data_IF_272549279444
#
_entry.id   IF_272549279444
#
_cell.length_a   1.000
_cell.length_b   1.000
_cell.length_c   1.000
_cell.angle_alpha   90.00
_cell.angle_beta   90.00
_cell.angle_gamma   90.00
#
_symmetry.space_group_name_H-M   'P 1'
#
loop_
_entity.id
_entity.type
_entity.pdbx_description
1 polymer ?
#
# COMPACT_ATOMS: atom_id res chain seq x y z
N UNK A 1 27.80 -19.52 7.19
CA UNK A 1 26.11 -20.17 7.03
C UNK A 1 24.99 -20.22 8.05
N UNK A 2 25.82 -21.08 9.32
CA UNK A 2 24.68 -21.19 10.17
C UNK A 2 24.50 -19.77 11.28
N UNK A 3 25.15 -18.78 11.27
CA UNK A 3 24.45 -17.67 11.93
C UNK A 3 23.87 -16.86 11.44
N UNK A 4 23.30 -17.35 9.63
CA UNK A 4 22.84 -16.49 9.27
C UNK A 4 21.44 -17.33 8.81
N UNK A 5 21.09 -18.47 8.62
CA UNK A 5 20.75 -19.53 9.42
C UNK A 5 19.63 -19.48 10.19
N UNK A 6 20.24 -19.31 11.24
CA UNK A 6 19.21 -18.69 12.65
C UNK A 6 19.07 -17.44 12.65
N UNK A 7 19.96 -16.73 12.27
CA UNK A 7 19.02 -15.22 11.41
C UNK A 7 17.69 -15.28 10.47
N UNK A 8 17.44 -16.09 9.72
CA UNK A 8 16.50 -16.42 9.11
C UNK A 8 15.38 -17.12 9.78
N UNK A 9 15.27 -17.77 10.78
CA UNK A 9 14.26 -18.17 11.69
C UNK A 9 14.22 -17.54 12.99
N UNK A 10 14.65 -16.54 12.71
CA UNK A 10 13.89 -15.91 14.07
C UNK A 10 13.00 -15.22 14.00
N UNK A 11 11.71 -15.57 15.03
CA UNK A 11 10.27 -14.86 14.99
C UNK A 11 10.33 -13.31 14.97
N UNK A 12 11.88 -12.66 16.01
CA UNK A 12 12.12 -11.33 15.91
C UNK A 12 12.52 -10.68 14.88
N UNK A 13 13.14 -11.67 13.99
CA UNK A 13 13.63 -10.88 12.36
C UNK A 13 12.40 -10.62 11.66
N UNK A 14 11.17 -11.41 11.41
CA UNK A 14 9.88 -11.50 10.79
C UNK A 14 9.07 -10.33 11.39
N UNK A 15 9.26 -10.31 12.54
CA UNK A 15 8.01 -8.83 12.99
C UNK A 15 9.00 -7.68 12.49
N UNK A 16 9.89 -8.00 12.85
CA UNK A 16 10.72 -6.30 12.40
C UNK A 16 10.46 -6.21 11.03
N UNK A 17 10.10 -7.09 9.96
CA UNK A 17 10.14 -6.85 8.37
C UNK A 17 8.60 -6.68 8.42
N UNK A 18 7.74 -7.38 9.47
CA UNK A 18 5.95 -7.03 9.33
C UNK A 18 6.07 -5.54 9.53
N UNK A 19 7.00 -4.78 10.87
CA UNK A 19 6.62 -3.47 11.39
C UNK A 19 7.27 -2.49 10.04
N UNK A 20 8.01 -3.19 8.64
CA UNK A 20 8.67 -2.22 8.02
C UNK A 20 7.65 -2.31 7.41
N UNK A 21 7.05 -2.71 6.20
CA UNK A 21 5.78 -3.37 5.77
C UNK A 21 4.90 -2.47 5.95
N UNK A 22 4.35 -2.37 7.48
CA UNK A 22 3.42 -1.21 8.23
C UNK A 22 4.18 0.13 8.06
N UNK A 23 4.84 0.34 8.33
CA UNK A 23 5.60 2.04 8.35
C UNK A 23 5.52 2.57 6.66
N UNK A 24 5.95 1.11 5.56
CA UNK A 24 6.13 1.68 4.04
C UNK A 24 4.77 1.86 3.76
N UNK A 25 3.71 0.86 4.13
CA UNK A 25 2.29 1.53 3.74
C UNK A 25 1.77 2.66 4.26
N UNK A 26 2.18 2.95 5.76
CA UNK A 26 1.94 3.93 5.94
C UNK A 26 1.76 5.29 5.44
N UNK A 27 3.81 5.02 5.01
CA UNK A 27 3.93 6.11 3.98
C UNK A 27 3.43 6.67 2.67
N UNK A 28 3.73 5.90 2.01
CA UNK A 28 2.33 5.57 0.99
C UNK A 28 1.36 6.01 1.08
N UNK A 29 -0.18 5.63 1.89
CA UNK A 29 -0.83 6.32 2.19
C UNK A 29 -0.92 7.73 2.51
N UNK A 30 0.58 8.63 2.84
CA UNK A 30 0.83 9.76 3.24
C UNK A 30 0.65 10.27 1.69
N UNK A 31 0.92 9.93 1.13
CA UNK A 31 1.32 10.68 -0.20
C UNK A 31 0.02 10.86 -1.01
N UNK A 32 -0.78 9.92 -0.42
CA UNK A 32 -2.27 9.81 -1.55
C UNK A 32 -2.95 11.74 -1.35
N UNK A 33 -3.82 11.85 -2.08
CA UNK A 33 -4.00 13.18 -2.22
C UNK A 33 -5.52 13.34 -2.77
N UNK A 34 -6.87 13.14 -2.03
CA UNK A 34 -8.14 12.79 -2.71
C UNK A 34 -8.40 14.38 -3.63
N UNK A 35 -7.72 15.66 -3.14
CA UNK A 35 -8.54 16.85 -3.95
C UNK A 35 -7.71 16.74 -5.21
N UNK A 36 -6.64 16.35 -5.49
CA UNK A 36 -5.74 15.87 -7.28
C UNK A 36 -6.54 14.65 -7.46
N UNK A 37 -6.76 13.16 -6.83
CA UNK A 37 -7.39 12.86 -7.79
C UNK A 37 -8.97 13.10 -8.47
N UNK A 38 -9.76 14.15 -7.55
CA UNK A 38 -11.23 14.38 -7.96
C UNK A 38 -10.52 15.30 -9.22
N UNK A 39 -9.61 15.94 -9.11
CA UNK A 39 -9.50 17.06 -9.92
C UNK A 39 -9.35 16.36 -11.58
N UNK A 40 -8.21 14.80 -11.71
CA UNK A 40 -8.26 14.36 -12.28
C UNK A 40 -8.54 13.17 -12.76
N UNK A 41 -10.13 12.70 -12.35
CA UNK A 41 -10.61 11.45 -12.16
C UNK A 41 -10.54 11.03 -13.87
N UNK A 42 -10.95 11.70 -14.42
CA UNK A 42 -10.84 11.06 -15.54
C UNK A 42 -9.65 10.30 -16.67
N UNK A 43 -8.25 11.21 -16.32
CA UNK A 43 -7.48 10.16 -16.38
C UNK A 43 -7.13 9.48 -15.32
N UNK A 44 -7.42 9.05 -14.65
CA UNK A 44 -6.96 8.26 -12.91
C UNK A 44 -8.05 7.18 -13.45
N UNK A 45 -9.49 7.17 -13.40
CA UNK A 45 -10.27 5.88 -14.20
C UNK A 45 -10.48 5.42 -15.63
N UNK A 46 -9.58 6.04 -16.03
CA UNK A 46 -9.67 5.98 -17.53
C UNK A 46 -8.72 5.25 -17.68
N UNK A 47 -7.51 6.03 -18.28
CA UNK A 47 -6.10 5.35 -18.24
C UNK A 47 -5.70 4.69 -17.28
N UNK A 48 -5.77 4.78 -16.20
CA UNK A 48 -5.48 4.28 -15.10
C UNK A 48 -5.75 2.88 -14.49
N UNK A 49 -7.33 3.05 -15.12
CA UNK A 49 -7.74 1.59 -14.41
C UNK A 49 -7.49 0.75 -15.79
N UNK A 50 -7.33 1.20 -16.70
CA UNK A 50 -7.17 0.40 -18.42
C UNK A 50 -5.91 -0.31 -18.27
N UNK A 51 -4.88 0.53 -17.80
CA UNK A 51 -3.54 0.10 -17.59
C UNK A 51 -3.47 -1.03 -16.54
N UNK A 52 -3.62 -0.87 -15.47
CA UNK A 52 -3.92 -1.85 -14.54
C UNK A 52 -4.53 -2.89 -14.83
N UNK A 53 -5.42 -3.02 -15.24
CA UNK A 53 -6.33 -4.41 -15.66
C UNK A 53 -5.78 -4.88 -16.81
N UNK A 54 -5.22 -4.24 -18.12
CA UNK A 54 -5.09 -4.91 -19.14
C UNK A 54 -3.17 -5.13 -18.58
N UNK A 55 -2.62 -4.50 -17.76
CA UNK A 55 -1.51 -5.57 -17.42
C UNK A 55 -1.92 -6.35 -16.45
N UNK A 56 -2.84 -6.33 -15.53
CA UNK A 56 -2.70 -7.60 -14.84
C UNK A 56 -3.46 -9.18 -15.70
N UNK A 57 -4.01 -8.58 -16.78
CA UNK A 57 -4.57 -9.52 -17.46
C UNK A 57 -3.92 -10.42 -18.63
N UNK A 58 -2.77 -8.96 -19.21
CA UNK A 58 -1.81 -9.74 -20.13
C UNK A 58 -0.67 -10.18 -19.42
N UNK A 59 -0.30 -9.92 -18.25
CA UNK A 59 1.04 -10.64 -17.61
C UNK A 59 0.53 -12.13 -16.93
N UNK A 60 -0.69 -12.06 -16.61
CA UNK A 60 -1.07 -13.28 -16.08
C UNK A 60 -1.49 -14.21 -17.19
N UNK A 61 -1.80 -14.43 -18.14
CA UNK A 61 -2.07 -15.01 -19.08
C UNK A 61 -0.70 -15.38 -19.75
N UNK A 62 0.17 -14.04 -19.95
CA UNK A 62 1.72 -14.17 -20.38
C UNK A 62 2.16 -15.66 -19.24
N UNK A 63 2.38 -15.12 -18.10
CA UNK A 63 2.68 -16.33 -16.72
C UNK A 63 2.42 -17.27 -17.09
N UNK A 64 0.99 -17.69 -17.09
CA UNK A 64 0.19 -18.74 -17.50
C UNK A 64 0.63 -19.76 -18.58
N UNK A 65 0.86 -19.31 -19.54
CA UNK A 65 1.12 -19.70 -20.98
C UNK A 65 3.05 -20.28 -20.91
N UNK A 66 3.33 -19.32 -20.30
CA UNK A 66 5.18 -19.76 -19.75
C UNK A 66 4.67 -20.91 -18.98
N UNK A 67 3.98 -20.85 -17.96
CA UNK A 67 4.42 -22.07 -17.48
C UNK A 67 3.99 -23.62 -17.89
N UNK A 68 3.48 -23.39 -18.71
CA UNK A 68 2.68 -24.91 -19.32
C UNK A 68 4.02 -25.03 -20.09
N UNK A 69 5.30 -23.88 -20.71
CA UNK A 69 6.62 -24.54 -21.32
C UNK A 69 7.71 -24.98 -20.40
N UNK A 70 7.37 -24.54 -18.65
CA UNK A 70 8.16 -24.92 -17.92
C UNK A 70 8.25 -26.18 -17.39
N UNK A 71 9.31 -27.01 -16.68
CA UNK A 71 9.20 -27.75 -15.93
C UNK A 71 7.81 -27.78 -14.46
N UNK A 72 7.32 -29.17 -14.03
CA UNK A 72 6.06 -29.00 -12.80
C UNK A 72 6.70 -27.84 -12.14
N UNK A 73 8.02 -27.86 -11.45
CA UNK A 73 8.75 -27.52 -10.22
C UNK A 73 8.76 -26.08 -10.43
N UNK A 74 8.68 -25.17 -11.58
CA UNK A 74 8.88 -24.28 -12.07
C UNK A 74 7.08 -23.41 -12.52
N UNK A 75 6.08 -24.43 -12.07
CA UNK A 75 5.09 -24.01 -12.71
C UNK A 75 4.28 -22.83 -11.48
N UNK A 76 4.00 -21.58 -11.75
CA UNK A 76 2.92 -20.86 -11.10
C UNK A 76 1.41 -21.22 -10.83
N UNK A 77 1.33 -21.23 -9.61
CA UNK A 77 -0.14 -21.45 -9.43
C UNK A 77 -1.07 -20.42 -10.48
N UNK A 78 -2.46 -20.15 -10.32
CA UNK A 78 -2.94 -18.93 -11.54
C UNK A 78 -3.23 -18.08 -10.05
N UNK A 79 -3.25 -18.09 -8.92
CA UNK A 79 -3.13 -17.52 -7.67
C UNK A 79 -1.96 -16.73 -8.17
N UNK A 80 -0.82 -17.23 -7.91
CA UNK A 80 0.38 -16.57 -7.94
C UNK A 80 0.68 -15.84 -8.78
N UNK A 81 0.46 -15.94 -10.12
CA UNK A 81 0.75 -15.32 -11.19
C UNK A 81 -0.49 -14.50 -11.39
N UNK A 82 -1.55 -13.91 -10.75
CA UNK A 82 -2.58 -12.92 -10.62
C UNK A 82 -1.52 -12.00 -9.81
N UNK A 83 -1.29 -12.36 -8.44
CA UNK A 83 -0.67 -11.69 -7.34
C UNK A 83 0.92 -11.09 -8.38
N UNK A 84 1.06 -11.56 -9.08
CA UNK A 84 2.92 -11.52 -9.68
C UNK A 84 2.59 -10.49 -10.68
N UNK A 85 1.17 -10.36 -11.08
CA UNK A 85 0.78 -9.40 -12.42
C UNK A 85 0.33 -8.25 -11.64
N UNK A 86 -0.06 -8.41 -10.51
CA UNK A 86 -0.90 -6.93 -10.11
C UNK A 86 0.64 -6.11 -9.45
N UNK A 87 1.29 -6.87 -8.88
CA UNK A 87 2.84 -5.99 -8.10
C UNK A 87 3.39 -5.79 -9.96
N UNK A 88 3.46 -6.38 -11.20
CA UNK A 88 4.35 -6.11 -12.04
C UNK A 88 3.24 -4.87 -12.43
N UNK A 89 1.88 -4.10 -12.06
CA UNK A 89 1.08 -3.54 -12.88
C UNK A 89 1.77 -2.00 -12.58
N UNK A 90 2.39 -2.13 -11.29
CA UNK A 90 2.42 -0.88 -9.94
C UNK A 90 4.02 -0.60 -11.01
N UNK A 91 4.15 0.69 -10.57
CA UNK A 91 5.05 1.72 -11.03
C UNK A 91 5.47 2.48 -9.63
N UNK A 92 6.90 3.39 -9.49
CA UNK A 92 7.35 3.49 -8.52
C UNK A 92 6.95 5.70 -8.93
N UNK A 93 5.92 5.84 -8.24
CA UNK A 93 5.36 7.18 -8.42
C UNK A 93 6.72 8.30 -7.96
N UNK A 94 7.48 7.78 -6.83
CA UNK A 94 8.70 8.83 -6.43
C UNK A 94 9.62 8.46 -7.92
N UNK A 95 9.74 7.64 -8.27
CA UNK A 95 10.86 7.72 -9.30
C UNK A 95 10.12 8.62 -10.81
N UNK A 96 9.33 8.64 -11.20
CA UNK A 96 8.75 8.86 -12.24
C UNK A 96 8.34 10.43 -11.90
N UNK A 97 7.52 10.51 -11.19
CA UNK A 97 7.62 12.12 -10.36
C UNK A 97 8.60 13.34 -10.84
N UNK A 98 9.90 12.20 -9.80
CA UNK A 98 11.23 13.19 -10.08
C UNK A 98 11.84 12.97 -11.13
N UNK A 99 11.59 11.98 -12.21
CA UNK A 99 12.40 12.27 -13.62
C UNK A 99 11.56 13.48 -14.55
N UNK A 100 10.49 13.05 -13.91
CA UNK A 100 8.97 14.64 -15.10
C UNK A 100 9.62 15.80 -14.63
N UNK A 101 10.07 16.03 -13.32
CA UNK A 101 10.34 17.25 -12.88
C UNK A 101 11.43 17.47 -13.42
N UNK A 102 12.49 16.82 -13.23
CA UNK A 102 14.12 17.33 -13.94
C UNK A 102 13.91 17.49 -15.58
N UNK A 103 13.04 16.91 -16.25
CA UNK A 103 12.41 17.51 -17.63
C UNK A 103 11.38 18.44 -17.47
N UNK A 104 10.60 19.29 -16.48
CA UNK A 104 9.72 19.76 -16.94
C UNK A 104 8.04 19.40 -17.40
N UNK A 105 8.34 18.07 -17.12
CA UNK A 105 7.13 17.77 -18.25
C UNK A 105 6.06 17.23 -17.41
N UNK A 106 6.04 17.66 -15.75
CA UNK A 106 4.56 17.53 -14.99
C UNK A 106 3.50 18.54 -15.49
N UNK A 107 3.21 19.45 -15.82
CA UNK A 107 2.68 20.07 -16.26
C UNK A 107 1.92 20.02 -17.58
N UNK A 108 2.80 18.94 -18.17
CA UNK A 108 1.81 18.86 -20.11
C UNK A 108 1.38 17.54 -20.06
N UNK A 109 0.68 17.69 -21.16
CA UNK A 109 -0.38 17.00 -21.63
C UNK A 109 -0.36 15.10 -21.42
N UNK A 110 1.06 14.86 -21.76
CA UNK A 110 1.30 13.42 -21.35
C UNK A 110 1.85 13.25 -19.93
N UNK A 111 2.53 14.32 -19.51
CA UNK A 111 2.51 14.21 -17.86
C UNK A 111 0.83 14.60 -17.19
N UNK A 112 0.27 15.01 -17.12
CA UNK A 112 -1.02 14.88 -16.58
C UNK A 112 -1.59 13.77 -16.94
N UNK A 113 -1.24 12.88 -17.53
CA UNK A 113 -1.93 11.66 -18.16
C UNK A 113 -1.06 10.45 -17.28
N UNK A 114 0.13 10.45 -17.25
CA UNK A 114 0.98 10.21 -16.24
C UNK A 114 0.57 9.79 -15.16
N UNK A 115 0.39 10.80 -14.23
CA UNK A 115 0.23 11.32 -13.01
C UNK A 115 -1.08 10.62 -12.82
N UNK A 116 -2.52 10.87 -13.76
CA UNK A 116 -3.67 10.06 -13.38
C UNK A 116 -2.92 8.38 -13.32
N UNK A 117 -2.26 7.64 -14.20
CA UNK A 117 -2.29 6.23 -14.04
C UNK A 117 -1.21 6.09 -12.97
N UNK A 118 -0.77 6.74 -12.13
CA UNK A 118 0.08 6.76 -11.47
C UNK A 118 -0.53 6.83 -10.05
N UNK A 119 -1.41 7.88 -9.86
CA UNK A 119 -2.28 8.03 -8.70
C UNK A 119 -3.92 6.61 -8.93
N UNK A 120 -3.85 6.09 -9.91
CA UNK A 120 -4.83 4.89 -10.30
C UNK A 120 -3.99 3.87 -9.56
N UNK A 121 -2.91 3.84 -9.61
CA UNK A 121 -2.35 2.41 -8.91
C UNK A 121 -1.72 2.32 -7.76
N UNK A 122 -1.69 3.77 -7.10
CA UNK A 122 -2.04 3.71 -5.97
C UNK A 122 -3.22 3.55 -5.23
N UNK A 123 -4.21 3.59 -5.75
CA UNK A 123 -5.32 3.65 -5.58
C UNK A 123 -6.04 2.00 -5.50
N UNK A 124 -5.30 1.61 -5.94
CA UNK A 124 -5.52 0.11 -6.72
C UNK A 124 -4.71 -0.78 -5.76
N UNK A 125 -3.65 -0.16 -5.29
CA UNK A 125 -3.29 -0.85 -3.75
C UNK A 125 -4.22 -1.61 -2.61
N UNK A 126 -4.75 -0.92 -2.62
CA UNK A 126 -6.55 -1.07 -1.21
C UNK A 126 -6.94 -2.69 -1.89
N UNK A 127 -7.36 -2.43 -3.24
CA UNK A 127 -8.17 -4.01 -3.64
C UNK A 127 -6.79 -4.69 -3.41
N UNK A 128 -5.75 -4.42 -4.38
CA UNK A 128 -4.89 -5.83 -4.36
C UNK A 128 -4.56 -5.80 -2.75
N UNK A 129 -4.39 -5.29 -1.90
CA UNK A 129 -3.82 -6.22 -0.69
C UNK A 129 -4.92 -6.79 -0.04
N UNK A 130 -6.58 -6.60 -0.38
CA UNK A 130 -7.23 -7.42 0.26
C UNK A 130 -7.86 -8.68 -0.75
N UNK A 131 -7.44 -8.62 -2.12
CA UNK A 131 -7.67 -9.41 -2.80
C UNK A 131 -6.70 -10.79 -3.04
N UNK A 132 -5.29 -10.55 -3.22
CA UNK A 132 -4.16 -11.25 -2.76
C UNK A 132 -4.19 -12.38 -1.69
N UNK A 133 -4.57 -11.95 -0.42
CA UNK A 133 -4.48 -12.55 0.29
C UNK A 133 -6.30 -13.55 0.13
N UNK A 134 -6.78 -13.09 -0.08
CA UNK A 134 -8.62 -13.73 -0.22
C UNK A 134 -7.99 -14.47 -1.06
N UNK A 135 -7.22 -14.82 -2.48
CA UNK A 135 -7.25 -15.37 -3.33
C UNK A 135 -5.99 -17.12 -3.06
N UNK A 136 -5.78 -16.81 -1.74
CA UNK A 136 -5.42 -18.24 -1.18
C UNK A 136 -6.33 -18.71 -0.61
N UNK A 137 -7.97 -18.65 -0.58
CA UNK A 137 -8.63 -19.42 0.12
C UNK A 137 -9.12 -20.39 -0.84
N UNK A 138 -9.83 -22.33 -0.80
CA UNK A 138 -10.02 -23.23 -1.49
C UNK A 138 -11.11 -22.75 -2.60
N UNK A 139 -10.98 -22.85 -3.47
CA UNK A 139 -11.81 -23.11 -4.60
C UNK A 139 -13.20 -22.80 -4.48
N UNK A 140 -13.71 -23.31 -3.65
CA UNK A 140 -15.01 -23.55 -3.00
C UNK A 140 -15.48 -22.84 -2.53
N UNK A 141 -14.65 -22.02 -1.69
CA UNK A 141 -15.21 -20.71 -1.32
C UNK A 141 -14.24 -19.75 -1.24
N UNK A 142 -13.59 -19.40 -2.56
CA UNK A 142 -12.97 -18.42 -3.34
C UNK A 142 -14.20 -17.28 -3.31
N UNK A 143 -15.15 -17.58 -4.26
CA UNK A 143 -16.06 -16.44 -4.18
C UNK A 143 -16.51 -15.93 -3.08
N UNK A 144 -17.06 -16.94 -1.93
CA UNK A 144 -17.31 -16.24 -0.56
C UNK A 144 -16.18 -15.13 -0.14
N UNK A 145 -14.89 -15.86 0.03
CA UNK A 145 -14.10 -15.31 0.81
C UNK A 145 -13.79 -13.89 -0.16
N UNK A 146 -13.61 -13.52 -1.11
CA UNK A 146 -13.69 -12.27 -2.11
C UNK A 146 -14.51 -11.68 -1.59
N UNK A 147 -16.17 -12.11 -2.07
CA UNK A 147 -17.30 -11.06 -1.61
C UNK A 147 -16.97 -10.55 -0.38
N UNK A 148 -16.97 -11.57 0.83
CA UNK A 148 -16.55 -11.24 2.62
C UNK A 148 -15.89 -9.84 2.41
N UNK A 149 -14.47 -10.39 1.79
CA UNK A 149 -13.56 -9.64 2.04
C UNK A 149 -13.32 -7.99 1.39
N UNK A 150 -13.87 -7.98 0.25
CA UNK A 150 -14.50 -7.00 -0.18
C UNK A 150 -15.60 -6.20 0.28
N UNK A 151 -16.88 -6.80 0.70
CA UNK A 151 -17.52 -6.05 1.62
C UNK A 151 -16.74 -5.51 3.05
N UNK A 152 -16.20 -6.21 3.91
CA UNK A 152 -15.46 -5.47 4.97
C UNK A 152 -14.68 -4.58 4.74
N UNK A 153 -13.48 -4.63 3.53
CA UNK A 153 -12.73 -3.78 2.83
C UNK A 153 -13.55 -2.93 2.85
N UNK A 154 -15.00 -2.80 2.32
CA UNK A 154 -15.56 -1.41 1.59
C UNK A 154 -16.19 -0.47 2.96
N UNK A 155 -17.00 -1.30 3.70
CA UNK A 155 -16.98 -0.49 4.82
C UNK A 155 -16.06 -0.04 5.61
N UNK A 156 -15.21 -0.90 6.17
CA UNK A 156 -14.24 -0.85 7.39
C UNK A 156 -13.40 1.12 6.28
N UNK A 157 -13.04 1.15 5.04
CA UNK A 157 -12.78 2.36 3.79
C UNK A 157 -13.65 3.26 4.14
N UNK A 158 -14.82 2.73 3.92
CA UNK A 158 -16.16 4.07 3.68
C UNK A 158 -16.17 4.77 5.34
N UNK A 159 -15.96 3.78 6.78
CA UNK A 159 -16.01 4.62 8.23
C UNK A 159 -14.85 5.04 8.01
N UNK A 160 -13.63 4.84 7.78
CA UNK A 160 -12.47 5.54 7.98
C UNK A 160 -12.24 7.08 7.14
N UNK A 161 -12.81 7.04 5.64
CA UNK A 161 -12.85 7.99 4.88
C UNK A 161 -14.07 9.10 5.17
N UNK A 162 -15.09 8.81 5.65
CA UNK A 162 -16.47 9.80 6.20
C UNK A 162 -15.96 10.25 7.65
N UNK A 163 -15.68 9.08 8.69
CA UNK A 163 -15.37 9.96 10.09
C UNK A 163 -14.33 10.09 10.47
N UNK A 164 -13.04 9.31 9.68
CA UNK A 164 -11.90 9.53 10.18
C UNK A 164 -10.92 11.02 9.74
N UNK A 165 -11.30 11.29 8.65
CA UNK A 165 -10.42 12.89 8.79
C UNK A 165 -10.72 14.01 9.72
N UNK A 166 -12.23 13.43 10.84
CA UNK A 166 -12.74 14.86 11.53
C UNK A 166 -12.25 13.99 12.64
N UNK A 167 -11.84 12.80 13.24
CA UNK A 167 -11.04 12.29 14.43
C UNK A 167 -9.95 12.57 14.42
N UNK A 168 -9.10 12.42 13.29
CA UNK A 168 -7.87 12.11 13.43
C UNK A 168 -7.20 13.81 13.25
N UNK A 169 -8.23 15.06 12.72
CA UNK A 169 -7.87 16.42 12.89
C UNK A 169 -8.23 16.49 14.03
N UNK A 170 -9.34 16.52 14.88
CA UNK A 170 -9.53 16.47 16.60
C UNK A 170 -8.21 16.09 16.92
N UNK A 171 -7.83 14.81 17.03
CA UNK A 171 -6.95 14.05 17.73
C UNK A 171 -5.17 14.33 17.50
N UNK A 172 -4.91 15.15 16.36
CA UNK A 172 -3.47 15.21 16.34
C UNK A 172 -3.80 16.96 16.18
N UNK A 173 -4.93 17.70 16.32
CA UNK A 173 -4.78 18.75 17.42
C UNK A 173 -4.62 18.77 18.72
N UNK A 174 -5.26 17.94 19.21
CA UNK A 174 -5.09 17.64 20.46
C UNK A 174 -3.39 17.40 21.48
N UNK A 175 -3.26 16.19 20.28
CA UNK A 175 -1.32 16.06 20.62
C UNK A 175 -0.84 17.63 20.62
N UNK A 176 -1.01 18.36 19.29
CA UNK A 176 -0.06 19.55 18.72
C UNK A 176 0.18 20.61 19.76
N UNK A 177 -1.12 20.54 20.68
CA UNK A 177 -1.12 21.84 21.54
C UNK A 177 0.08 21.69 22.90
N UNK A 178 0.06 20.27 23.37
CA UNK A 178 1.09 19.94 24.33
C UNK A 178 2.44 19.66 23.70
N UNK A 179 2.72 20.44 22.60
CA UNK A 179 4.06 21.05 21.84
C UNK A 179 5.61 20.55 22.38
N UNK A 180 5.19 18.48 22.28
CA UNK A 180 6.28 17.54 22.61
C UNK A 180 6.18 17.01 21.56
N UNK A 181 7.36 17.15 20.52
CA UNK A 181 7.76 16.67 19.25
C UNK A 181 7.66 14.71 19.24
N UNK A 182 7.96 14.58 20.76
CA UNK A 182 8.71 13.00 21.59
C UNK A 182 6.81 12.29 21.24
N UNK A 183 5.86 13.54 22.12
CA UNK A 183 4.68 12.78 22.06
C UNK A 183 3.65 13.13 20.84
N UNK A 184 3.85 13.84 20.31
CA UNK A 184 3.65 13.90 18.86
C UNK A 184 3.56 12.28 17.98
N UNK A 185 5.48 12.01 17.88
CA UNK A 185 5.86 10.78 17.33
C UNK A 185 5.09 9.36 18.12
N UNK A 186 5.11 9.32 19.49
CA UNK A 186 4.27 8.65 19.95
C UNK A 186 2.88 7.98 19.65
N UNK A 187 2.13 9.05 19.24
CA UNK A 187 0.87 9.21 18.50
C UNK A 187 0.90 8.74 17.72
N UNK A 188 1.36 9.20 16.71
CA UNK A 188 1.76 8.60 15.14
C UNK A 188 1.99 7.58 14.93
N UNK A 189 3.00 6.52 15.84
CA UNK A 189 3.05 5.06 15.83
C UNK A 189 1.75 4.74 16.23
N UNK A 190 1.29 5.24 17.43
CA UNK A 190 -0.26 4.51 18.26
C UNK A 190 -1.47 4.57 17.29
N UNK A 191 -1.32 5.38 16.35
CA UNK A 191 -2.40 5.85 15.33
C UNK A 191 -2.14 4.08 14.35
N UNK A 192 -1.02 4.72 13.84
CA UNK A 192 -0.70 3.58 12.75
C UNK A 192 -0.57 2.28 13.18
N UNK A 193 0.19 1.96 13.56
CA UNK A 193 -0.15 0.79 14.57
C UNK A 193 -1.47 0.28 14.96
N UNK A 194 -2.00 1.19 15.93
CA UNK A 194 -3.74 0.50 16.27
C UNK A 194 -4.66 0.56 15.30
N UNK A 195 -4.35 1.37 13.79
CA UNK A 195 -5.39 1.68 12.65
C UNK A 195 -5.18 -0.08 11.86
N UNK A 196 -3.61 -0.41 12.05
CA UNK A 196 -2.96 -1.44 11.39
C UNK A 196 -3.72 -3.18 12.21
N UNK A 197 -3.80 -3.31 13.76
CA UNK A 197 -4.23 -3.45 14.44
C UNK A 197 -5.40 -4.12 14.53
N UNK A 198 -6.42 -2.95 14.41
CA UNK A 198 -7.82 -3.04 13.66
C UNK A 198 -8.30 -3.73 12.19
N UNK A 199 -7.59 -3.47 11.85
CA UNK A 199 -8.09 -3.86 10.39
C UNK A 199 -7.79 -5.55 10.47
N UNK A 200 -5.90 -5.85 11.25
CA UNK A 200 -6.22 -7.24 11.19
C UNK A 200 -7.49 -8.10 11.80
N UNK A 201 -7.95 -7.79 13.39
CA UNK A 201 -8.61 -7.88 13.84
C UNK A 201 -10.33 -7.85 12.98
N UNK A 202 -10.55 -6.85 11.96
CA UNK A 202 -11.22 -7.32 10.90
C UNK A 202 -11.25 -8.61 9.79
N UNK A 203 -9.97 -9.42 9.83
CA UNK A 203 -9.45 -10.41 9.28
C UNK A 203 -8.85 -9.75 7.53
N UNK A 204 -8.35 -8.67 8.16
CA UNK A 204 -7.71 -7.67 6.84
C UNK A 204 -6.25 -7.74 6.83
N UNK A 205 -5.48 -7.13 6.20
CA UNK A 205 -4.03 -7.12 6.29
C UNK A 205 -3.45 -5.82 7.22
N UNK A 206 -2.71 -5.75 8.20
CA UNK A 206 -1.71 -5.40 8.69
C UNK A 206 -1.60 -3.37 8.18
N UNK A 207 -1.17 -4.06 6.98
CA UNK A 207 -0.61 -3.22 5.36
C UNK A 207 -1.89 -2.29 5.54
N UNK A 208 -2.97 -2.89 4.82
CA UNK A 208 -4.21 -2.30 5.11
C UNK A 208 -4.47 -0.84 5.80
N UNK A 209 -4.45 -1.66 6.88
CA UNK A 209 -4.64 -0.20 8.08
C UNK A 209 -3.82 0.64 8.28
N UNK A 210 -2.55 0.48 7.85
CA UNK A 210 -1.44 1.21 7.97
C UNK A 210 -1.51 2.47 6.90
N UNK A 211 -1.61 2.02 5.39
CA UNK A 211 -1.62 2.54 4.54
C UNK A 211 -3.25 3.59 4.98
N UNK A 212 -4.37 3.40 5.19
CA UNK A 212 -5.60 3.88 5.74
C UNK A 212 -4.90 5.01 6.97
N UNK A 213 -4.35 4.84 7.73
CA UNK A 213 -4.05 5.71 8.66
C UNK A 213 -2.93 6.61 8.39
N UNK A 214 -2.15 6.25 7.31
CA UNK A 214 -1.09 7.36 6.11
C UNK A 214 -2.22 8.84 5.54
N UNK A 215 -3.22 7.50 4.70
CA UNK A 215 -4.43 8.50 4.10
C UNK A 215 -5.05 9.41 4.77
N UNK A 216 -5.40 9.11 6.10
CA UNK A 216 -6.07 9.70 7.35
C UNK A 216 -5.35 11.18 7.36
N UNK A 217 -3.86 10.68 7.88
CA UNK A 217 -3.27 11.84 8.10
C UNK A 217 -2.58 12.84 7.00
N UNK A 218 -2.42 11.82 5.62
CA UNK A 218 -2.42 13.13 4.55
C UNK A 218 -3.57 14.42 4.54
N UNK A 219 -5.18 13.95 4.94
CA UNK A 219 -6.19 14.70 4.80
C UNK A 219 -6.06 16.09 5.81
N UNK A 220 -4.70 16.03 6.80
CA UNK A 220 -4.93 16.93 7.90
C UNK A 220 -4.02 17.85 7.74
N UNK A 221 -3.82 18.90 8.04
CA UNK A 221 -3.05 20.21 8.30
C UNK A 221 -1.50 19.60 8.40
N UNK A 222 -1.13 18.50 9.15
CA UNK A 222 -0.30 17.78 9.97
C UNK A 222 0.85 16.79 8.85
N UNK A 223 0.71 16.73 7.67
CA UNK A 223 0.82 16.23 7.12
C UNK A 223 2.59 15.95 6.71
N UNK A 224 2.84 17.62 6.35
CA UNK A 224 4.20 17.80 6.22
C UNK A 224 4.75 17.63 7.19
N UNK A 225 4.70 17.67 8.69
CA UNK A 225 5.17 17.72 9.79
C UNK A 225 5.53 15.94 9.86
N UNK A 226 4.52 15.44 9.88
CA UNK A 226 4.31 13.85 9.47
C UNK A 226 5.48 13.32 8.80
N UNK A 227 5.39 13.73 7.69
CA UNK A 227 6.18 13.21 6.55
C UNK A 227 7.87 13.33 6.87
N UNK A 228 8.07 14.83 7.77
CA UNK A 228 9.82 15.14 8.22
C UNK A 228 10.04 14.37 9.22
N UNK A 229 8.89 13.74 10.31
CA UNK A 229 9.03 13.29 11.15
C UNK A 229 9.16 11.99 11.18
N UNK A 230 8.98 11.18 10.18
CA UNK A 230 8.84 9.75 9.73
C UNK A 230 9.92 9.21 9.32
N UNK A 231 10.48 10.18 8.39
CA UNK A 231 11.12 9.52 6.84
C UNK A 231 12.88 8.98 7.68
N UNK A 232 13.32 9.20 9.16
CA UNK A 232 14.29 8.27 9.39
C UNK A 232 13.97 7.18 9.53
N UNK A 233 12.80 6.66 10.45
CA UNK A 233 12.47 5.43 10.84
C UNK A 233 11.65 5.31 9.47
N UNK A 234 11.24 5.49 8.78
CA UNK A 234 11.28 4.60 7.45
C UNK A 234 11.97 3.95 6.92
N UNK A 235 12.96 5.47 6.51
CA UNK A 235 14.39 4.65 5.38
C UNK A 235 14.98 3.46 6.21
N UNK A 236 15.09 3.42 7.83
CA UNK A 236 15.91 2.17 8.67
C UNK A 236 15.32 1.27 8.43
N UNK A 237 13.28 1.21 8.68
CA UNK A 237 12.22 0.37 8.66
C UNK A 237 12.28 -0.89 6.95
N UNK A 238 12.62 0.44 6.58
CA UNK A 238 12.69 -0.01 4.50
C UNK A 238 13.72 -0.76 4.29
N UNK A 239 15.09 -0.48 4.95
CA UNK A 239 15.98 -1.32 4.58
C UNK A 239 16.04 -2.67 5.36
N UNK A 240 15.25 -2.47 6.44
CA UNK A 240 15.25 -3.81 7.19
C UNK A 240 14.51 -4.98 6.56
N UNK A 241 13.30 -4.29 6.21
CA UNK A 241 12.13 -5.06 5.13
C UNK A 241 12.74 -5.69 4.19
N UNK A 242 13.45 -5.04 3.21
CA UNK A 242 14.21 -5.62 2.22
C UNK A 242 15.93 -6.39 2.53
N UNK A 243 16.15 -6.22 3.28
CA UNK A 243 17.02 -7.61 3.82
C UNK A 243 16.75 -8.65 4.07
N UNK A 244 15.24 -8.53 4.95
CA UNK A 244 14.43 -9.76 5.63
C UNK A 244 13.78 -9.88 4.25
N UNK A 245 13.55 -9.91 3.17
CA UNK A 245 13.21 -10.11 2.31
C UNK A 245 14.36 -10.98 0.95
N UNK A 246 14.92 -10.37 1.05
CA UNK A 246 16.30 -10.92 0.14
C UNK A 246 17.56 -12.06 1.23
N UNK A 247 16.82 -12.36 2.00
CA UNK A 247 17.66 -13.21 2.89
C UNK A 247 16.79 -14.46 3.00
#
# INVERSE_FOLDING_TARGET
PHALALAQNSEAMRHLGEFGVVFLMFAIGLEFNLPKLRAMRKHVFGLGLLQVVLTIVIATAGALLLARLLPPHWRLSWQAAVALSGALAMSSTAIVVKLMAERLELESEHGKRVMGVLLFQDLAVVPLLVLIPALGAPPELLLKALSIALLKAGVLVTLLLFGGPRVMRWWLTLVARRRSEELFMLNLLLITLGLAWLTELAGLSLALGAFIAGMLVSETEFKHQVETDIRPFHDVLLGLFFITIGM
#
